data_IF_639629643295
#
_entry.id   IF_639629643295
#
_cell.length_a   1.000
_cell.length_b   1.000
_cell.length_c   1.000
_cell.angle_alpha   90.00
_cell.angle_beta   90.00
_cell.angle_gamma   90.00
#
_symmetry.space_group_name_H-M   'P 1'
#
loop_
_entity.id
_entity.type
_entity.pdbx_description
1 polymer ?
#
# COMPACT_ATOMS: atom_id res chain seq x y z
N UNK A 1 -10.26 25.31 9.96
CA UNK A 1 -8.86 25.30 10.70
C UNK A 1 -8.27 24.80 9.03
N UNK A 2 -8.30 23.89 8.45
CA UNK A 2 -7.76 23.41 7.16
C UNK A 2 -7.73 24.29 5.59
N UNK A 3 -8.67 25.21 5.82
CA UNK A 3 -8.97 25.83 4.47
C UNK A 3 -8.57 27.42 4.84
N UNK A 4 -8.28 27.93 6.34
CA UNK A 4 -7.85 29.24 6.34
C UNK A 4 -6.68 28.87 6.33
N UNK A 5 -5.80 27.39 6.65
CA UNK A 5 -4.77 27.36 7.01
C UNK A 5 -3.96 27.09 5.67
N UNK A 6 -4.36 26.55 4.71
CA UNK A 6 -3.96 25.97 3.15
C UNK A 6 -5.48 26.73 1.95
N UNK A 7 -5.50 27.94 1.93
CA UNK A 7 -6.54 28.44 1.01
C UNK A 7 -6.65 27.99 -0.54
N UNK A 8 -5.31 27.47 -1.18
CA UNK A 8 -5.60 27.19 -2.14
C UNK A 8 -5.63 25.88 -2.03
N UNK A 9 -6.30 25.08 -1.00
CA UNK A 9 -5.88 23.62 -1.01
C UNK A 9 -7.65 22.98 -0.69
N UNK A 10 -7.97 22.22 -2.00
CA UNK A 10 -9.33 21.20 -2.52
C UNK A 10 -9.13 20.30 -1.49
N UNK A 11 -10.25 20.55 -0.52
CA UNK A 11 -10.36 19.13 0.31
C UNK A 11 -12.06 18.69 -0.16
N UNK A 12 -11.36 17.71 0.03
CA UNK A 12 -12.61 16.65 0.29
C UNK A 12 -12.45 15.39 1.09
N UNK A 13 -13.90 14.75 2.06
CA UNK A 13 -13.72 14.03 2.54
C UNK A 13 -13.94 12.49 1.63
N UNK A 14 -13.64 11.31 2.07
CA UNK A 14 -14.26 10.35 1.86
C UNK A 14 -14.73 9.30 2.96
N UNK A 15 -15.47 8.73 3.49
CA UNK A 15 -15.76 7.92 3.93
C UNK A 15 -15.50 6.47 3.64
N UNK A 16 -14.90 5.85 5.05
CA UNK A 16 -14.05 4.68 4.68
C UNK A 16 -15.39 3.51 5.50
N UNK A 17 -15.71 2.61 4.44
CA UNK A 17 -16.84 1.23 4.90
C UNK A 17 -15.91 0.13 5.23
N UNK A 18 -15.78 0.38 6.56
CA UNK A 18 -15.24 -0.78 7.33
C UNK A 18 -15.45 -2.40 6.66
N UNK A 19 -16.71 -2.49 6.70
CA UNK A 19 -17.33 -3.83 5.90
C UNK A 19 -16.68 -4.19 4.87
N UNK A 20 -16.04 -4.15 4.04
CA UNK A 20 -14.83 -3.98 2.65
C UNK A 20 -13.84 -4.73 3.14
N UNK A 21 -13.46 -4.71 3.60
CA UNK A 21 -12.66 -5.74 4.58
C UNK A 21 -12.15 -6.60 5.94
N UNK A 22 -13.49 -5.99 6.36
CA UNK A 22 -13.63 -7.31 7.33
C UNK A 22 -13.68 -8.45 7.21
N UNK A 23 -13.86 -8.87 6.30
CA UNK A 23 -13.84 -10.26 6.33
C UNK A 23 -13.38 -10.75 5.51
N UNK A 24 -11.61 -10.28 5.31
CA UNK A 24 -10.61 -9.85 4.21
C UNK A 24 -9.18 -10.53 5.12
N UNK A 25 -9.62 -10.22 6.52
CA UNK A 25 -8.58 -10.02 7.42
C UNK A 25 -8.90 -10.78 8.43
N UNK A 26 -7.50 -12.00 8.28
CA UNK A 26 -7.27 -12.97 9.11
C UNK A 26 -6.57 -12.33 10.36
N UNK A 27 -7.32 -13.20 11.17
CA UNK A 27 -7.22 -13.23 12.66
C UNK A 27 -5.88 -13.82 13.11
N UNK A 28 -4.92 -14.21 12.48
CA UNK A 28 -3.89 -14.97 12.94
C UNK A 28 -2.33 -14.70 13.01
N UNK A 29 -2.33 -13.54 13.09
CA UNK A 29 -1.00 -13.11 12.78
C UNK A 29 -0.84 -11.68 13.79
N UNK A 30 -1.47 -10.47 14.00
CA UNK A 30 -1.31 -9.69 14.85
C UNK A 30 -2.85 -8.94 15.38
N UNK A 31 -2.99 -8.83 16.34
CA UNK A 31 -4.47 -7.96 16.99
C UNK A 31 -3.94 -6.88 16.84
N UNK A 32 -2.92 -5.77 16.40
CA UNK A 32 -2.92 -4.79 16.36
C UNK A 32 -3.13 -4.47 14.44
N UNK A 33 -3.10 -5.29 13.71
CA UNK A 33 -3.26 -5.15 12.67
C UNK A 33 -5.48 -6.19 11.80
N UNK A 34 -5.76 -5.98 13.19
CA UNK A 34 -7.58 -6.45 13.12
C UNK A 34 -8.25 -5.16 13.03
N UNK A 35 -7.69 -3.97 12.91
CA UNK A 35 -8.30 -2.78 12.43
C UNK A 35 -8.77 -2.54 11.27
N UNK A 36 -9.93 -2.06 10.43
CA UNK A 36 -10.17 -2.41 8.97
C UNK A 36 -9.56 -0.97 8.79
N UNK A 37 -8.94 -0.12 9.39
CA UNK A 37 -8.34 1.39 8.67
C UNK A 37 -6.68 1.25 8.44
N UNK A 38 -6.54 -0.19 8.93
CA UNK A 38 -5.13 0.24 8.96
C UNK A 38 -5.02 -0.79 7.22
N UNK A 39 -6.26 -1.12 7.02
CA UNK A 39 -6.08 -1.78 5.28
C UNK A 39 -6.74 -0.55 4.11
N UNK A 40 -7.22 0.64 4.94
CA UNK A 40 -7.48 1.34 4.01
C UNK A 40 -7.19 2.72 3.09
N UNK A 41 -5.88 2.45 2.98
CA UNK A 41 -4.55 2.58 2.04
C UNK A 41 -4.71 1.52 0.70
N UNK A 42 -4.85 0.42 0.90
CA UNK A 42 -4.92 -0.57 0.11
C UNK A 42 -6.58 -0.44 -1.13
N UNK A 43 -7.09 0.18 -0.47
CA UNK A 43 -8.77 0.82 -1.12
C UNK A 43 -8.41 1.97 -1.88
N UNK A 44 -7.84 2.90 -1.47
CA UNK A 44 -7.68 3.86 -1.94
C UNK A 44 -8.11 3.92 -3.55
N UNK A 45 -7.75 3.18 -4.52
CA UNK A 45 -8.46 2.91 -5.89
C UNK A 45 -10.10 2.72 -5.92
N UNK A 46 -10.57 2.33 -5.13
CA UNK A 46 -12.22 2.08 -5.19
C UNK A 46 -12.73 3.50 -4.18
N UNK A 47 -12.14 4.08 -3.02
CA UNK A 47 -12.86 4.77 -2.43
C UNK A 47 -12.97 6.04 -3.10
N UNK A 48 -11.40 6.61 -4.07
CA UNK A 48 -11.36 7.77 -4.99
C UNK A 48 -12.57 7.83 -6.21
N UNK A 49 -12.79 8.59 -6.78
CA UNK A 49 -13.20 8.75 -8.13
C UNK A 49 -12.22 8.26 -9.02
N UNK A 50 -13.18 7.31 -9.80
CA UNK A 50 -12.42 6.87 -11.08
C UNK A 50 -11.71 7.72 -11.93
N UNK A 51 -11.63 9.37 -11.75
CA UNK A 51 -10.95 10.34 -12.57
C UNK A 51 -9.85 10.63 -11.55
N UNK A 52 -9.44 10.40 -10.67
CA UNK A 52 -8.28 10.71 -9.65
C UNK A 52 -7.17 8.98 -10.09
N UNK A 53 -6.47 9.80 -10.96
CA UNK A 53 -5.44 8.75 -11.38
C UNK A 53 -4.23 8.90 -10.35
N UNK A 54 -3.65 9.53 -9.97
CA UNK A 54 -2.29 9.62 -9.02
C UNK A 54 -2.78 9.74 -7.78
N UNK A 55 -2.24 9.52 -6.74
CA UNK A 55 -2.21 10.20 -5.21
C UNK A 55 -0.71 9.97 -4.57
N UNK A 56 -0.83 10.83 -3.65
CA UNK A 56 0.24 10.57 -2.38
C UNK A 56 -0.25 10.36 -1.32
N UNK A 57 -0.25 8.87 -0.88
CA UNK A 57 -0.94 8.93 0.46
C UNK A 57 0.28 9.35 1.93
N UNK A 58 -0.31 9.83 2.83
CA UNK A 58 0.67 10.12 3.83
C UNK A 58 -0.27 9.52 5.04
N UNK A 59 0.59 8.82 6.81
CA UNK A 59 0.38 8.45 7.33
C UNK A 59 -0.27 10.05 8.24
N UNK A 60 -1.15 9.81 9.42
CA UNK A 60 -1.44 11.00 10.23
C UNK A 60 -0.56 11.67 10.80
N UNK A 61 0.66 10.63 11.00
CA UNK A 61 1.74 11.18 12.05
C UNK A 61 3.13 11.45 11.62
N UNK A 62 3.07 12.15 10.31
CA UNK A 62 4.02 12.74 9.52
C UNK A 62 4.09 14.27 9.17
N UNK A 63 5.08 15.03 9.48
CA UNK A 63 5.42 16.16 9.34
C UNK A 63 5.93 16.35 8.09
N UNK A 64 5.75 17.22 6.92
CA UNK A 64 6.24 16.98 5.57
C UNK A 64 6.79 18.57 5.96
N UNK A 65 8.73 18.29 5.50
CA UNK A 65 9.24 19.44 5.31
C UNK A 65 10.14 19.62 4.14
N UNK A 66 9.39 19.30 3.30
CA UNK A 66 10.07 19.81 2.12
C UNK A 66 9.27 19.33 0.49
N UNK A 67 9.41 19.99 -0.05
CA UNK A 67 8.52 20.08 -1.66
C UNK A 67 7.96 18.71 -1.59
N UNK A 68 6.57 18.59 -1.55
CA UNK A 68 5.95 17.17 -1.47
C UNK A 68 5.45 16.84 -3.10
N UNK A 69 5.78 18.29 -3.94
CA UNK A 69 5.91 17.80 -5.28
C UNK A 69 7.26 16.92 -5.97
N UNK A 70 7.56 17.32 -5.57
CA UNK A 70 9.21 16.16 -5.91
C UNK A 70 8.91 14.43 -5.45
N UNK A 71 8.10 14.11 -4.98
CA UNK A 71 7.30 12.52 -4.91
C UNK A 71 6.37 12.47 -5.73
N UNK A 72 5.19 13.89 -6.55
CA UNK A 72 4.76 13.56 -7.17
C UNK A 72 5.06 13.48 -8.72
N UNK A 73 6.25 14.02 -8.81
CA UNK A 73 7.11 14.41 -10.09
C UNK A 73 7.61 13.09 -10.16
N UNK A 74 8.09 12.07 -9.42
CA UNK A 74 8.93 10.79 -9.29
C UNK A 74 7.92 9.92 -10.40
N UNK A 75 9.24 9.54 -11.03
CA UNK A 75 8.87 8.28 -12.40
C UNK A 75 8.51 7.10 -11.99
N UNK A 76 6.84 6.18 -12.08
CA UNK A 76 6.89 4.97 -11.17
C UNK A 76 7.39 4.08 -12.26
N UNK A 77 7.53 4.28 -13.75
CA UNK A 77 8.34 3.41 -14.45
C UNK A 77 6.85 2.61 -14.40
N UNK A 78 6.87 1.51 -14.87
CA UNK A 78 5.90 0.27 -15.20
C UNK A 78 5.12 -0.50 -13.95
N UNK A 79 5.65 0.59 -12.36
CA UNK A 79 4.96 -0.04 -11.36
C UNK A 79 3.61 0.91 -11.00
N UNK A 80 3.19 0.13 -10.31
CA UNK A 80 1.48 1.04 -9.17
C UNK A 80 2.04 1.79 -8.68
N UNK A 81 3.45 1.28 -7.78
CA UNK A 81 3.42 2.06 -6.01
C UNK A 81 4.75 2.38 -6.46
N UNK A 82 5.47 3.41 -5.91
CA UNK A 82 6.68 4.25 -5.28
C UNK A 82 6.37 4.23 -3.89
N UNK A 83 7.39 3.56 -2.97
CA UNK A 83 7.01 3.72 -1.95
C UNK A 83 8.73 3.30 -1.37
N UNK A 84 9.44 3.70 -0.04
CA UNK A 84 10.89 4.09 0.79
C UNK A 84 10.93 2.28 1.01
N UNK A 85 11.97 1.59 0.51
CA UNK A 85 12.73 -0.03 0.77
C UNK A 85 13.21 0.34 1.87
N UNK A 86 13.25 -0.51 2.66
CA UNK A 86 14.09 -1.05 3.67
C UNK A 86 14.53 -2.56 3.55
N UNK A 87 16.20 -2.73 3.40
CA UNK A 87 16.48 -3.86 2.98
C UNK A 87 17.15 -4.71 4.38
N UNK A 88 17.51 -3.65 5.53
CA UNK A 88 18.91 -3.44 6.08
C UNK A 88 18.02 -4.07 7.96
N UNK A 89 16.78 -4.21 7.80
CA UNK A 89 15.57 -4.41 9.23
C UNK A 89 16.05 -6.00 9.75
N UNK A 90 16.13 -6.12 11.41
CA UNK A 90 16.48 -7.13 12.07
C UNK A 90 14.37 -7.92 11.45
N UNK A 91 14.65 -8.90 10.29
CA UNK A 91 13.54 -9.20 10.95
C UNK A 91 13.19 -9.86 12.09
N UNK A 92 14.07 -10.60 12.15
CA UNK A 92 13.95 -11.47 13.78
C UNK A 92 13.44 -10.67 15.12
N UNK A 93 13.53 -9.58 14.71
CA UNK A 93 12.65 -8.60 16.03
C UNK A 93 11.34 -7.99 15.42
N UNK A 94 11.02 -8.06 14.39
CA UNK A 94 9.97 -7.88 13.65
C UNK A 94 9.28 -8.47 14.24
N UNK A 95 8.91 -9.66 13.86
CA UNK A 95 7.91 -11.28 14.34
C UNK A 95 7.91 -11.51 15.82
N UNK A 96 7.62 -12.13 16.12
CA UNK A 96 7.30 -13.05 17.68
C UNK A 96 7.83 -14.04 16.97
N UNK A 97 7.99 -14.50 18.27
CA UNK A 97 9.06 -15.94 18.42
C UNK A 97 8.13 -17.06 18.03
N UNK A 98 6.63 -16.94 17.94
CA UNK A 98 5.26 -17.94 17.54
C UNK A 98 5.61 -18.21 15.78
N UNK A 99 5.64 -16.59 15.45
CA UNK A 99 5.79 -16.69 14.38
C UNK A 99 6.94 -17.38 13.63
N UNK A 100 8.31 -17.39 13.80
CA UNK A 100 9.64 -18.36 14.13
C UNK A 100 8.91 -20.09 14.43
N UNK A 101 8.44 -20.32 15.20
CA UNK A 101 8.13 -21.63 15.63
C UNK A 101 7.53 -22.38 14.59
N UNK A 102 6.70 -21.59 13.64
CA UNK A 102 5.59 -21.69 12.70
C UNK A 102 6.42 -22.18 11.48
N UNK A 103 7.39 -23.45 10.84
CA UNK A 103 7.83 -23.79 10.04
C UNK A 103 7.05 -23.16 8.70
N UNK A 104 5.91 -22.79 8.44
CA UNK A 104 5.35 -22.76 6.86
C UNK A 104 5.48 -21.45 6.99
N UNK A 105 5.11 -20.48 7.96
CA UNK A 105 5.92 -18.74 8.15
C UNK A 105 6.96 -18.71 7.84
N UNK A 106 8.30 -19.27 8.81
CA UNK A 106 9.16 -19.47 8.59
C UNK A 106 10.09 -19.24 7.44
N UNK A 107 9.38 -20.42 6.50
CA UNK A 107 10.24 -20.67 5.53
C UNK A 107 10.17 -19.46 4.52
N UNK A 108 8.97 -18.60 4.76
CA UNK A 108 8.92 -17.31 3.46
C UNK A 108 9.89 -16.22 3.61
N UNK A 109 11.07 -16.62 4.49
CA UNK A 109 12.58 -16.32 4.87
C UNK A 109 13.44 -16.75 4.81
N UNK A 110 12.88 -17.89 4.06
CA UNK A 110 14.23 -18.76 3.65
C UNK A 110 15.06 -18.63 2.54
N UNK A 111 16.60 -18.92 2.41
CA UNK A 111 17.37 -18.15 1.79
C UNK A 111 16.88 -16.86 0.70
N UNK A 112 15.82 -16.11 1.56
CA UNK A 112 15.70 -14.43 0.92
C UNK A 112 16.76 -13.72 1.69
N UNK A 113 16.95 -12.79 1.20
CA UNK A 113 17.42 -11.28 1.78
C UNK A 113 15.58 -10.05 1.68
N UNK A 114 15.27 -10.45 2.74
CA UNK A 114 13.64 -9.95 2.48
C UNK A 114 14.30 -8.15 3.13
N UNK A 115 13.44 -7.63 2.05
CA UNK A 115 13.04 -5.71 2.44
C UNK A 115 11.60 -6.06 2.57
N UNK A 116 11.23 -4.73 3.41
CA UNK A 116 10.22 -4.39 3.56
C UNK A 116 9.60 -2.95 2.99
N UNK A 117 9.07 -2.28 2.70
CA UNK A 117 8.38 -0.59 2.33
C UNK A 117 7.86 0.18 3.61
N UNK A 118 8.01 0.95 4.10
CA UNK A 118 7.09 1.57 4.53
C UNK A 118 5.84 2.23 3.91
N UNK A 119 4.61 1.74 4.46
CA UNK A 119 3.82 2.19 4.14
C UNK A 119 3.12 3.66 4.41
N UNK A 120 3.93 4.47 5.20
CA UNK A 120 3.08 5.46 5.86
C UNK A 120 3.33 6.36 4.37
N UNK A 121 4.40 6.94 3.28
CA UNK A 121 4.57 7.78 2.46
C UNK A 121 4.63 6.69 1.07
N UNK A 122 3.73 6.83 0.60
CA UNK A 122 3.13 5.93 -1.06
C UNK A 122 2.88 6.93 -1.89
N UNK A 123 3.39 6.59 -3.67
CA UNK A 123 2.75 7.28 -4.17
C UNK A 123 2.24 6.01 -5.13
N UNK A 124 0.79 6.25 -5.44
CA UNK A 124 -0.03 5.32 -6.31
C UNK A 124 -0.31 5.60 -7.62
N UNK A 125 0.33 4.93 -8.85
CA UNK A 125 -0.65 5.11 -9.64
C UNK A 125 -2.07 4.10 -9.69
N UNK A 126 -3.52 5.20 -9.92
CA UNK A 126 -4.07 4.43 -9.39
C UNK A 126 -5.03 3.82 -10.33
N UNK A 127 -4.71 4.23 -11.66
CA UNK A 127 -4.92 3.70 -13.40
C UNK A 127 -4.12 2.26 -13.27
N UNK A 128 -2.88 2.33 -13.16
CA UNK A 128 -2.45 0.99 -12.67
C UNK A 128 -2.94 -0.41 -11.61
N UNK A 129 -2.89 0.54 -10.25
CA UNK A 129 -3.81 -0.05 -9.42
C UNK A 129 -4.56 -0.57 -9.47
N UNK A 130 -5.82 0.26 -10.26
CA UNK A 130 -7.40 -0.37 -10.36
C UNK A 130 -7.18 -1.87 -11.23
N UNK A 131 -6.10 -2.02 -12.09
CA UNK A 131 -5.86 -3.08 -13.74
C UNK A 131 -5.68 -4.15 -12.43
N UNK A 132 -4.84 -3.97 -11.77
CA UNK A 132 -3.67 -5.60 -10.87
C UNK A 132 -4.47 -5.56 -9.30
N UNK A 133 -5.32 -4.53 -9.48
CA UNK A 133 -5.89 -4.83 -7.18
C UNK A 133 -6.92 -4.32 -7.26
N UNK A 134 -7.84 -4.81 -8.22
CA UNK A 134 -9.03 -5.22 -7.88
C UNK A 134 -9.57 -5.55 -5.92
N UNK A 135 -10.79 -5.00 -5.48
CA UNK A 135 -10.88 -5.44 -4.42
C UNK A 135 -10.78 -6.54 -3.36
N UNK A 136 -10.68 -7.31 -4.55
CA UNK A 136 -10.45 -8.91 -3.82
C UNK A 136 -8.53 -9.27 -3.53
N UNK A 137 -7.88 -8.62 -4.36
CA UNK A 137 -6.77 -9.03 -4.35
C UNK A 137 -5.40 -7.92 -3.24
N UNK A 138 -6.55 -7.22 -2.54
CA UNK A 138 -5.25 -6.36 -1.89
C UNK A 138 -4.61 -6.58 -0.30
N UNK A 139 -5.80 -7.65 -0.12
CA UNK A 139 -5.49 -8.11 1.37
C UNK A 139 -4.72 -9.23 1.72
N UNK A 140 -4.34 -10.19 0.40
CA UNK A 140 -3.95 -11.37 0.74
C UNK A 140 -2.45 -11.29 0.60
N UNK A 141 -1.74 -9.91 0.67
CA UNK A 141 -0.48 -9.93 1.37
C UNK A 141 0.20 -10.52 -0.21
N UNK A 142 -0.04 -10.46 -1.27
CA UNK A 142 0.48 -11.24 -2.68
C UNK A 142 1.61 -10.07 -2.72
N UNK A 143 2.98 -10.16 -2.63
CA UNK A 143 4.30 -9.32 -3.46
C UNK A 143 3.93 -10.13 -4.50
N UNK A 144 3.19 -10.27 -5.59
CA UNK A 144 3.57 -10.53 -6.87
C UNK A 144 4.97 -10.87 -7.09
N UNK A 145 5.50 -12.27 -6.92
CA UNK A 145 7.23 -12.55 -7.44
C UNK A 145 6.82 -12.44 -8.92
N UNK A 146 7.28 -11.84 -9.65
CA UNK A 146 7.45 -11.66 -11.35
C UNK A 146 7.22 -13.17 -12.03
N UNK A 147 6.21 -12.06 -13.16
CA UNK A 147 5.87 -12.96 -14.86
C UNK A 147 5.80 -12.15 -15.24
N UNK A 148 6.79 -11.59 -15.92
CA UNK A 148 6.85 -11.16 -17.03
C UNK A 148 7.26 -12.28 -18.84
N UNK A 149 6.87 -12.23 -19.77
CA UNK A 149 6.01 -11.18 -20.51
C UNK A 149 4.53 -12.34 -21.32
N UNK A 150 4.19 -11.53 -21.83
CA UNK A 150 3.54 -11.76 -23.51
C UNK A 150 2.28 -10.83 -23.42
N UNK A 151 2.15 -10.03 -24.28
CA UNK A 151 1.08 -9.49 -25.35
C UNK A 151 -0.39 -9.52 -25.21
N UNK A 152 -1.10 -8.09 -25.26
CA UNK A 152 -2.20 -7.81 -25.88
C UNK A 152 -1.71 -6.66 -26.79
N UNK A 153 -1.94 -6.50 -28.28
CA UNK A 153 -1.98 -5.60 -29.03
C UNK A 153 -3.29 -4.53 -28.80
N UNK A 154 -3.12 -3.36 -28.93
CA UNK A 154 -4.08 -2.67 -29.44
C UNK A 154 -5.14 -2.48 -29.89
N UNK A 155 -6.76 -2.92 -29.89
CA UNK A 155 -7.75 -2.95 -30.64
C UNK A 155 -7.69 -1.08 -31.26
N UNK A 156 -8.26 -0.89 -32.41
CA UNK A 156 -7.78 0.12 -33.16
C UNK A 156 -8.92 1.31 -32.89
#
# INVERSE_FOLDING_TARGET
>A
MVRSAFPGLRFKAYYFDPGRVRMLISTSVQQALEQPLNYARSYLGDILERCVNRVIYLDSDLVVVDDIGKLWRAGLGSRAVGAREYCYANFTKYFTDRFWSDHRLAATFAGRRPCYFNTGVVVLDLVRWRRVHGLDRAVDGGSEERCLPQRCRPYL
#
